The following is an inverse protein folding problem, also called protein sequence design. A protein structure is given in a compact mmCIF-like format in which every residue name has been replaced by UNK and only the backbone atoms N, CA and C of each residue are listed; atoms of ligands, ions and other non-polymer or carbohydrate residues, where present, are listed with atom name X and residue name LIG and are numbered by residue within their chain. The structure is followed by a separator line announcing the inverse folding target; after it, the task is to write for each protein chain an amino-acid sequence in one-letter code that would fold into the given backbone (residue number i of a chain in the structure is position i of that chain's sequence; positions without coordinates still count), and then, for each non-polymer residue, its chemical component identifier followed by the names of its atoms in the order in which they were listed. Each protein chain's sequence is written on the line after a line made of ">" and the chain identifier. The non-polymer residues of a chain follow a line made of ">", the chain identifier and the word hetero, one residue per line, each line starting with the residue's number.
data_IF_334772684444
#
_entry.id   IF_334772684444
#
_cell.length_a   1.000
_cell.length_b   1.000
_cell.length_c   1.000
_cell.angle_alpha   90.00
_cell.angle_beta   90.00
_cell.angle_gamma   90.00
#
_symmetry.space_group_name_H-M   'P 1'
#
loop_
_entity.id
_entity.type
_entity.pdbx_description
1 polymer ?
#
# COMPACT_ATOMS: atom_id res chain seq x y z
N UNK A 1 0.80 -1.73 -11.71
CA UNK A 1 0.34 -2.02 -10.13
C UNK A 1 -1.05 -1.54 -9.98
N UNK A 2 -1.75 -2.44 -9.27
CA UNK A 2 -3.05 -3.12 -8.89
C UNK A 2 -3.25 -2.92 -7.98
N UNK A 3 -4.50 -2.49 -7.05
CA UNK A 3 -4.65 -2.58 -5.93
C UNK A 3 -5.89 -1.99 -5.74
N UNK A 4 -6.78 -2.16 -4.08
CA UNK A 4 -7.59 -2.15 -3.75
C UNK A 4 -7.88 -1.84 -2.07
N UNK A 5 -8.76 -0.49 -2.21
CA UNK A 5 -9.04 -0.29 -0.55
C UNK A 5 -9.08 -1.44 0.34
N UNK A 6 -7.97 -1.32 1.58
CA UNK A 6 -7.68 -3.01 2.45
C UNK A 6 -6.93 -3.15 1.94
N UNK A 7 -6.02 -2.82 1.22
CA UNK A 7 -4.77 -4.00 0.73
C UNK A 7 -3.61 -2.79 1.63
N UNK A 8 -3.01 -3.35 1.44
CA UNK A 8 -1.60 -2.46 2.17
C UNK A 8 -0.32 -2.34 1.49
N UNK A 9 0.09 -0.91 1.71
CA UNK A 9 1.07 -0.45 0.43
C UNK A 9 2.37 -0.49 1.65
N UNK A 10 3.59 -0.89 1.28
CA UNK A 10 4.84 -0.98 2.23
C UNK A 10 5.72 -0.06 0.98
N UNK A 11 6.31 1.07 1.15
CA UNK A 11 7.46 1.49 0.85
C UNK A 11 8.50 1.43 1.41
N UNK A 12 9.95 0.87 1.01
CA UNK A 12 10.92 0.64 1.61
C UNK A 12 11.62 2.03 1.46
N UNK A 13 12.42 2.38 2.48
CA UNK A 13 13.24 3.02 2.47
C UNK A 13 14.20 3.49 1.34
N UNK A 14 14.49 4.37 0.61
CA UNK A 14 15.47 4.65 -0.29
C UNK A 14 16.76 5.41 0.39
N UNK A 15 17.07 5.39 1.54
CA UNK A 15 18.19 6.35 1.96
C UNK A 15 18.47 5.67 3.10
N UNK A 16 19.96 5.26 3.31
CA UNK A 16 20.27 4.74 4.65
C UNK A 16 19.83 5.38 5.97
N UNK A 17 19.36 4.43 6.84
CA UNK A 17 19.09 4.73 7.95
C UNK A 17 17.27 4.94 8.12
N UNK A 18 16.62 5.06 6.74
CA UNK A 18 15.28 4.97 7.13
C UNK A 18 14.34 4.19 7.31
N UNK A 19 13.55 4.14 7.78
CA UNK A 19 12.83 3.07 8.07
C UNK A 19 11.57 2.49 6.96
N UNK A 20 11.21 1.67 6.32
CA UNK A 20 10.18 1.00 5.65
C UNK A 20 9.00 1.75 6.19
N UNK A 21 7.91 2.52 5.21
CA UNK A 21 6.69 2.84 5.76
C UNK A 21 5.42 2.14 5.37
N UNK A 22 4.59 1.93 5.91
CA UNK A 22 3.80 0.73 5.67
C UNK A 22 2.36 1.26 6.24
N UNK A 23 1.18 1.48 4.99
CA UNK A 23 -0.24 1.45 5.57
C UNK A 23 -1.23 1.00 4.53
N UNK A 24 -2.30 1.11 4.77
CA UNK A 24 -3.36 0.65 4.39
C UNK A 24 -4.30 1.69 3.17
N UNK A 25 -4.54 0.86 2.25
CA UNK A 25 -4.95 1.96 1.03
C UNK A 25 -6.40 2.50 1.67
N UNK A 26 -6.64 3.30 1.19
CA UNK A 26 -8.07 3.64 1.92
C UNK A 26 -8.59 4.05 0.38
N UNK A 27 -8.19 4.93 -0.29
CA UNK A 27 -8.78 4.91 -1.38
C UNK A 27 -8.20 4.45 -2.83
N UNK A 28 -8.61 4.33 -3.74
CA UNK A 28 -7.78 4.34 -5.26
C UNK A 28 -7.87 5.14 -6.47
N UNK A 29 -7.27 6.27 -6.82
CA UNK A 29 -7.62 7.15 -7.67
C UNK A 29 -7.58 6.65 -9.10
N UNK A 30 -6.72 6.17 -9.23
CA UNK A 30 -6.41 5.90 -10.45
C UNK A 30 -7.16 5.08 -11.15
N UNK A 31 -7.55 4.75 -12.76
CA UNK A 31 -8.14 3.65 -13.76
C UNK A 31 -7.30 2.30 -13.23
N UNK A 32 -8.76 1.26 -12.98
CA UNK A 32 -8.26 -0.13 -13.07
C UNK A 32 -7.19 -0.79 -11.93
N UNK A 33 -7.90 -0.32 -11.24
CA UNK A 33 -6.76 0.04 -9.38
C UNK A 33 -5.60 0.66 -9.44
N UNK A 34 -5.19 1.34 -10.63
CA UNK A 34 -4.12 1.83 -10.40
C UNK A 34 -3.71 2.95 -9.25
N UNK A 35 -2.15 3.34 -9.48
CA UNK A 35 -2.21 4.76 -8.95
C UNK A 35 -2.46 5.72 -9.24
N UNK A 36 -2.88 6.87 -8.71
CA UNK A 36 -2.17 7.17 -7.14
C UNK A 36 -3.23 6.64 -5.87
N UNK A 37 -2.73 6.17 -4.77
CA UNK A 37 -3.31 5.52 -3.83
C UNK A 37 -3.40 6.79 -2.70
N UNK A 38 -4.95 6.64 -2.23
CA UNK A 38 -4.39 7.43 -0.59
C UNK A 38 -4.11 6.24 0.69
N UNK A 39 -3.28 6.71 1.28
CA UNK A 39 -3.09 5.39 2.02
C UNK A 39 -2.85 6.39 2.96
N UNK A 40 -3.10 5.57 4.41
CA UNK A 40 -3.20 6.14 5.76
C UNK A 40 -1.63 5.10 6.32
N UNK A 41 -0.75 5.86 6.70
CA UNK A 41 0.11 4.84 6.96
C UNK A 41 -0.12 5.16 8.53
N UNK A 42 0.98 4.06 9.11
CA UNK A 42 0.41 3.03 10.49
C UNK A 42 1.08 4.37 11.43
N UNK A 43 1.69 5.65 11.23
CA UNK A 43 1.49 6.53 12.31
C UNK A 43 0.51 7.24 12.61
N UNK A 44 -0.15 7.20 11.39
CA UNK A 44 -1.77 8.00 11.68
C UNK A 44 -1.57 9.09 10.53
N UNK A 45 -0.54 9.35 9.65
CA UNK A 45 -0.58 10.22 8.41
C UNK A 45 -1.50 9.77 7.23
N UNK A 46 -2.36 10.70 6.43
CA UNK A 46 -2.50 9.88 5.15
C UNK A 46 -1.85 10.65 4.19
N UNK A 47 -1.68 10.35 3.16
CA UNK A 47 -1.10 11.05 2.20
C UNK A 47 -1.50 10.76 0.31
N UNK A 48 -1.40 11.03 -0.26
CA UNK A 48 -1.63 10.30 -1.76
C UNK A 48 0.02 9.99 -1.94
N UNK A 49 -0.40 8.71 -2.65
CA UNK A 49 1.47 7.99 -2.71
C UNK A 49 1.28 7.58 -4.23
N UNK A 50 1.83 7.94 -5.30
CA UNK A 50 2.47 7.42 -6.43
C UNK A 50 3.81 6.19 -6.42
N UNK A 51 3.58 4.97 -5.83
CA UNK A 51 4.03 4.19 -5.92
C UNK A 51 5.69 4.03 -6.70
N UNK A 52 6.39 3.80 -6.65
CA UNK A 52 7.43 3.21 -7.47
C UNK A 52 8.02 2.12 -7.04
N UNK A 53 9.16 1.73 -7.66
CA UNK A 53 9.77 0.36 -7.93
C UNK A 53 10.07 -0.04 -6.70
N UNK A 54 10.15 0.88 -5.69
CA UNK A 54 10.31 0.43 -4.35
C UNK A 54 9.14 -0.04 -3.15
N UNK A 55 7.96 0.24 -3.96
CA UNK A 55 6.54 -0.20 -3.34
C UNK A 55 6.03 -1.52 -3.56
N UNK A 56 5.63 -2.13 -2.19
CA UNK A 56 4.84 -3.17 -2.52
C UNK A 56 3.69 -3.09 -2.02
N UNK A 57 2.31 -3.68 -2.95
CA UNK A 57 0.94 -4.30 -2.68
C UNK A 57 0.55 -5.30 -1.78
N UNK A 58 0.46 -5.35 -0.92
CA UNK A 58 -0.10 -6.83 -0.28
C UNK A 58 -1.06 -6.81 -0.09
N UNK A 59 -1.93 -8.26 -1.08
CA UNK A 59 -3.49 -7.51 -0.79
C UNK A 59 -4.25 -8.29 0.39
N UNK A 60 -5.16 -7.54 0.98
CA UNK A 60 -5.79 -7.51 2.50
C UNK A 60 -6.26 -9.56 1.97
N UNK A 61 -6.56 -9.91 1.11
CA UNK A 61 -7.03 -11.06 1.23
C UNK A 61 -5.90 -12.07 0.96
N UNK A 62 -4.77 -12.31 1.11
CA UNK A 62 -3.91 -12.60 0.63
C UNK A 62 -3.36 -14.03 1.94
N UNK A 63 -3.87 -13.63 2.64
CA UNK A 63 -3.90 -14.33 3.92
C UNK A 63 -5.04 -15.05 4.08
N UNK A 64 -5.98 -14.31 4.26
CA UNK A 64 -7.08 -14.63 4.41
C UNK A 64 -7.35 -16.10 3.25
N UNK A 65 -7.19 -16.25 2.04
CA UNK A 65 -7.60 -16.98 0.97
C UNK A 65 -6.92 -18.09 1.60
N UNK A 66 -6.09 -18.80 2.89
CA UNK A 66 -5.56 -19.37 3.43
C UNK A 66 -6.45 -19.94 3.86
N UNK A 67 -6.20 -19.32 4.57
CA UNK A 67 -7.08 -20.13 5.44
C UNK A 67 -8.27 -20.65 5.35
N UNK A 68 -8.35 -20.86 4.57
CA UNK A 68 -9.21 -21.18 4.35
C UNK A 68 -10.59 -20.44 4.39
N UNK A 69 -9.75 -19.68 4.18
CA UNK A 69 -10.56 -19.10 4.57
C UNK A 69 -10.64 -18.56 3.72
#
# INVERSE_FOLDING_TARGET
>A
MQAAVGDRLVVHGAVVGEHDRQGEIIEVRGPGGGPPFMVRFDDGHEGLVFPGPDAVVIPAHSGAARGGS
#
